data_IF_365168179914
#
_entry.id   IF_365168179914
#
_cell.length_a   1.000
_cell.length_b   1.000
_cell.length_c   1.000
_cell.angle_alpha   90.00
_cell.angle_beta   90.00
_cell.angle_gamma   90.00
#
_symmetry.space_group_name_H-M   'P 1'
#
loop_
_entity.id
_entity.type
_entity.pdbx_description
1 polymer ?
#
# COMPACT_ATOMS: atom_id res chain seq x y z
N UNK A 1 -13.40 -18.52 -8.57
CA UNK A 1 -13.79 -18.03 -7.66
C UNK A 1 -12.41 -17.32 -6.79
N UNK A 2 -12.73 -15.88 -6.49
CA UNK A 2 -11.32 -15.49 -6.43
C UNK A 2 -10.77 -15.45 -4.66
N UNK A 3 -10.57 -16.54 -4.23
CA UNK A 3 -10.14 -16.99 -3.05
C UNK A 3 -8.92 -16.24 -2.66
N UNK A 4 -8.02 -16.19 -4.20
CA UNK A 4 -6.73 -15.26 -3.65
C UNK A 4 -6.98 -14.09 -3.43
N UNK A 5 -7.73 -13.41 -3.79
CA UNK A 5 -8.25 -11.84 -3.97
C UNK A 5 -8.49 -11.16 -1.99
N UNK A 6 -8.14 -10.17 -1.74
CA UNK A 6 -8.53 -9.38 -0.55
C UNK A 6 -8.52 -8.07 -0.67
N UNK A 7 -9.35 -7.51 0.18
CA UNK A 7 -9.50 -5.82 0.01
C UNK A 7 -8.81 -5.39 1.00
N UNK A 8 -7.98 -4.45 0.47
CA UNK A 8 -7.42 -3.73 1.54
C UNK A 8 -7.40 -2.10 1.44
N UNK A 9 -7.40 -1.69 2.45
CA UNK A 9 -7.78 -0.08 2.74
C UNK A 9 -6.42 0.40 3.13
N UNK A 10 -6.27 1.81 2.06
CA UNK A 10 -4.97 2.08 1.74
C UNK A 10 -4.87 3.49 2.00
N UNK A 11 -4.68 4.48 3.00
CA UNK A 11 -4.46 5.78 3.21
C UNK A 11 -3.35 6.47 3.05
N UNK A 12 -3.88 7.31 2.02
CA UNK A 12 -2.32 7.67 1.19
C UNK A 12 -2.59 9.13 1.36
N UNK A 13 -1.68 9.76 2.30
CA UNK A 13 -1.70 10.91 2.62
C UNK A 13 -2.76 11.23 3.51
N UNK A 14 -2.86 10.43 4.01
CA UNK A 14 -4.38 10.93 4.96
C UNK A 14 -5.60 10.28 3.95
N UNK A 15 -5.82 9.79 2.75
CA UNK A 15 -6.54 9.85 1.99
C UNK A 15 -6.98 8.17 1.83
N UNK A 16 -8.47 8.04 2.12
CA UNK A 16 -8.20 5.96 1.98
C UNK A 16 -8.59 5.73 0.97
N UNK A 17 -8.44 4.62 0.45
CA UNK A 17 -9.08 4.29 -0.85
C UNK A 17 -9.06 2.07 -1.20
N UNK A 18 -9.44 1.60 -1.32
CA UNK A 18 -9.70 0.29 -1.27
C UNK A 18 -9.36 -0.40 -2.55
N UNK A 19 -7.83 -1.21 -2.47
CA UNK A 19 -7.55 -1.37 -3.69
C UNK A 19 -7.84 -3.41 -3.19
N UNK A 20 -8.33 -3.87 -4.46
CA UNK A 20 -8.37 -5.15 -4.79
C UNK A 20 -7.15 -6.08 -4.61
N UNK A 21 -6.82 -6.68 -4.29
CA UNK A 21 -5.32 -7.56 -4.08
C UNK A 21 -5.15 -8.95 -4.13
N UNK A 22 -4.16 -9.11 -5.09
CA UNK A 22 -4.06 -10.67 -4.83
C UNK A 22 -3.28 -11.08 -4.14
N UNK A 23 -3.54 -11.89 -3.41
CA UNK A 23 -2.40 -12.28 -1.96
C UNK A 23 -1.25 -13.20 -2.80
N UNK A 24 -0.89 -13.50 -3.76
CA UNK A 24 0.33 -14.10 -4.06
C UNK A 24 1.11 -13.62 -4.83
N UNK A 25 0.98 -11.91 -4.82
CA UNK A 25 1.71 -11.01 -5.19
C UNK A 25 2.33 -10.07 -4.12
N UNK A 26 3.73 -9.77 -4.87
CA UNK A 26 4.15 -9.05 -3.50
C UNK A 26 3.11 -7.80 -3.00
N UNK A 27 3.48 -7.70 -2.22
CA UNK A 27 2.55 -6.17 -1.01
C UNK A 27 2.46 -4.86 -1.81
N UNK A 28 3.92 -4.59 -2.94
CA UNK A 28 3.98 -3.54 -3.24
C UNK A 28 3.48 -3.37 -4.37
N UNK A 29 2.54 -4.61 -4.95
CA UNK A 29 1.57 -4.70 -5.98
C UNK A 29 0.54 -3.11 -5.72
N UNK A 30 0.15 -3.37 -4.77
CA UNK A 30 -1.23 -2.37 -4.44
C UNK A 30 -0.93 -0.44 -4.59
N UNK A 31 0.77 -0.57 -4.56
CA UNK A 31 1.23 0.71 -4.61
C UNK A 31 0.72 1.51 -5.98
N UNK A 32 1.00 1.03 -6.93
CA UNK A 32 0.48 1.95 -8.01
C UNK A 32 -1.29 2.28 -8.39
N UNK A 33 -1.57 1.08 -7.69
CA UNK A 33 -3.29 1.31 -7.97
C UNK A 33 -3.93 2.39 -6.72
N UNK A 34 -3.58 2.20 -5.37
CA UNK A 34 -4.16 3.48 -4.71
C UNK A 34 -3.33 4.61 -4.82
N UNK A 35 -2.71 4.94 -5.51
CA UNK A 35 -1.90 6.17 -5.97
C UNK A 35 -2.64 6.40 -7.05
N UNK A 36 -2.92 5.87 -8.00
CA UNK A 36 -3.82 6.77 -9.04
C UNK A 36 -5.22 6.86 -8.45
N UNK A 37 -5.80 5.71 -7.56
CA UNK A 37 -6.87 6.23 -7.09
C UNK A 37 -7.18 7.27 -6.34
N UNK A 38 -6.11 7.92 -5.86
CA UNK A 38 -6.31 8.96 -4.59
C UNK A 38 -5.51 10.24 -5.73
N UNK A 39 -5.19 10.08 -6.92
CA UNK A 39 -4.70 11.06 -7.32
C UNK A 39 -2.94 11.63 -7.26
N UNK A 40 -2.64 10.80 -6.55
CA UNK A 40 -1.18 10.88 -6.04
C UNK A 40 0.15 10.42 -7.26
N UNK A 41 -0.16 10.51 -8.73
CA UNK A 41 0.87 10.30 -9.31
C UNK A 41 1.81 11.13 -10.21
N UNK A 42 2.39 12.06 -9.01
CA UNK A 42 3.37 12.85 -9.10
C UNK A 42 4.87 12.28 -8.86
N UNK A 43 4.62 11.30 -8.01
CA UNK A 43 5.82 10.73 -7.35
C UNK A 43 5.56 8.98 -7.71
N UNK A 44 6.97 8.63 -8.36
CA UNK A 44 6.90 7.30 -8.48
C UNK A 44 6.42 6.36 -7.32
N UNK A 45 6.16 4.85 -7.60
CA UNK A 45 5.86 4.33 -6.99
C UNK A 45 7.11 4.09 -5.32
N UNK A 46 7.99 3.90 -6.07
CA UNK A 46 9.28 3.82 -4.87
C UNK A 46 9.79 4.44 -4.24
N UNK A 47 9.10 5.83 -4.16
CA UNK A 47 9.27 7.33 -3.44
C UNK A 47 8.52 6.69 -2.47
N UNK A 48 7.48 6.09 -2.20
CA UNK A 48 6.70 5.85 -1.38
C UNK A 48 6.78 4.14 -0.19
N UNK A 49 6.49 4.62 1.05
CA UNK A 49 7.00 3.63 2.09
C UNK A 49 5.20 3.27 2.59
N UNK A 50 5.48 2.01 2.60
CA UNK A 50 3.66 1.33 3.45
C UNK A 50 3.82 0.72 4.72
N UNK A 51 3.25 1.19 5.90
CA UNK A 51 3.06 0.98 7.02
C UNK A 51 2.05 0.39 7.48
N UNK A 52 1.90 -0.54 8.36
CA UNK A 52 0.19 -1.14 9.25
C UNK A 52 0.34 0.20 10.45
N UNK A 53 -0.92 -0.40 10.98
CA UNK A 53 -1.56 0.74 11.93
C UNK A 53 -0.75 0.90 13.35
N UNK A 54 0.57 0.20 13.37
CA UNK A 54 1.48 0.38 14.81
C UNK A 54 2.52 0.78 13.94
N UNK A 55 2.46 1.26 13.07
CA UNK A 55 4.07 2.25 12.32
C UNK A 55 4.64 1.37 11.50
N UNK A 56 4.95 0.40 11.87
CA UNK A 56 5.71 -0.56 11.30
C UNK A 56 5.85 -0.52 9.70
N UNK A 57 7.32 -0.61 9.19
CA UNK A 57 7.47 -0.17 8.28
C UNK A 57 7.48 -1.76 7.48
N UNK A 58 6.78 -2.00 6.58
CA UNK A 58 6.37 -3.25 5.57
C UNK A 58 7.03 -3.66 4.81
N UNK A 59 7.90 -4.80 4.52
CA UNK A 59 8.31 -5.34 3.40
C UNK A 59 7.54 -5.78 1.70
N UNK A 60 7.45 -4.41 1.44
CA UNK A 60 6.85 -4.73 0.16
C UNK A 60 7.26 -5.85 -1.22
N UNK A 61 8.44 -6.41 -0.54
CA UNK A 61 8.59 -7.54 -1.56
C UNK A 61 8.11 -8.99 -1.23
N UNK A 62 7.92 -9.00 0.32
CA UNK A 62 6.80 -9.73 0.50
C UNK A 62 5.45 -10.34 -0.41
N UNK A 63 5.09 -11.19 -0.21
CA UNK A 63 3.96 -11.55 -0.83
C UNK A 63 2.40 -11.27 0.37
N UNK A 64 1.63 -10.78 -0.28
CA UNK A 64 0.68 -9.98 0.91
C UNK A 64 0.35 -11.48 1.48
N UNK A 65 0.11 -12.74 0.57
CA UNK A 65 -0.21 -13.89 1.76
C UNK A 65 0.56 -13.81 3.28
N UNK A 66 1.66 -13.52 3.16
CA UNK A 66 2.72 -13.70 3.95
C UNK A 66 2.51 -13.10 5.36
N UNK A 67 1.75 -11.93 5.35
CA UNK A 67 1.05 -10.76 6.35
C UNK A 67 0.07 -11.37 7.03
N UNK A 68 -0.91 -12.49 6.69
CA UNK A 68 -2.20 -12.67 7.42
C UNK A 68 -3.31 -11.45 7.81
N UNK A 69 -2.81 -10.61 6.61
CA UNK A 69 -4.05 -9.20 6.72
C UNK A 69 -5.47 -9.57 7.37
N UNK A 70 -6.33 -9.17 8.24
CA UNK A 70 -7.53 -9.14 8.48
C UNK A 70 -8.60 -8.68 7.42
N UNK A 71 -9.39 -9.17 7.22
CA UNK A 71 -10.13 -8.54 6.27
C UNK A 71 -10.72 -6.79 6.49
N UNK A 72 -10.68 -6.26 7.25
CA UNK A 72 -10.59 -5.34 8.06
C UNK A 72 -9.25 -4.31 7.61
N UNK A 73 -8.30 -4.81 7.03
CA UNK A 73 -6.78 -4.04 7.36
C UNK A 73 -6.62 -2.71 6.77
N UNK A 74 -6.00 -1.81 7.63
CA UNK A 74 -5.87 -0.60 6.92
C UNK A 74 -4.44 -0.34 6.92
N UNK A 75 -3.61 0.03 5.94
CA UNK A 75 -2.06 0.43 5.89
C UNK A 75 -2.05 1.40 5.14
N UNK A 76 -1.16 2.24 5.44
CA UNK A 76 -0.62 3.60 5.54
C UNK A 76 0.42 3.82 4.42
N UNK A 77 0.23 4.64 3.36
CA UNK A 77 1.25 4.74 2.52
C UNK A 77 1.55 6.19 2.39
N UNK A 78 3.13 6.89 2.60
CA UNK A 78 3.35 8.18 2.51
C UNK A 78 4.39 8.35 1.81
N UNK A 79 5.12 9.35 1.32
CA UNK A 79 6.57 9.43 0.99
C UNK A 79 7.37 9.37 2.10
N UNK A 80 8.90 9.00 1.18
CA UNK A 80 9.81 8.22 2.32
C UNK A 80 10.12 9.34 2.61
N UNK A 81 10.98 9.59 3.72
CA UNK A 81 11.81 10.41 4.07
C UNK A 81 12.63 11.34 2.96
N UNK A 82 13.10 12.48 2.87
CA UNK A 82 13.64 12.96 2.38
C UNK A 82 13.33 13.37 0.50
N UNK A 83 12.19 13.01 0.23
CA UNK A 83 11.52 12.22 -1.16
C UNK A 83 10.03 13.82 -0.72
N UNK A 84 10.21 14.32 -2.08
CA UNK A 84 9.30 15.23 -2.29
C UNK A 84 9.59 16.44 -1.88
N UNK A 85 10.19 16.81 -1.46
CA UNK A 85 10.58 18.11 -0.28
C UNK A 85 11.22 18.66 -0.78
N UNK A 86 11.64 18.89 -0.73
CA UNK A 86 12.39 19.12 -0.60
C UNK A 86 13.10 20.11 -0.74
N UNK A 87 13.32 19.22 -0.99
CA UNK A 87 14.30 20.23 -0.66
C UNK A 87 14.97 20.12 -0.94
#
# INVERSE_FOLDING_TARGET
MPENKIRITVVVNGQPTVVDADVNLPLGTIIPPALKQTGNTGQPPENWELRDAQGTLLDTSQKIANFHFPPDVHLFLNLKAGVGGLS
#
